data_IF_107021595949
#
_entry.id   IF_107021595949
#
_cell.length_a   1.000
_cell.length_b   1.000
_cell.length_c   1.000
_cell.angle_alpha   90.00
_cell.angle_beta   90.00
_cell.angle_gamma   90.00
#
_symmetry.space_group_name_H-M   'P 1'
#
loop_
_entity.id
_entity.type
_entity.pdbx_description
1 polymer ?
#
# COMPACT_ATOMS: atom_id res chain seq x y z
N UNK A 1 -15.81 -13.30 -3.25
CA UNK A 1 -15.22 -12.61 -1.82
C UNK A 1 -13.53 -13.34 -2.13
N UNK A 2 -13.60 -14.22 -2.86
CA UNK A 2 -12.14 -15.32 -3.01
C UNK A 2 -10.96 -14.31 -3.13
N UNK A 3 -11.03 -13.41 -3.57
CA UNK A 3 -9.63 -12.30 -4.07
C UNK A 3 -9.06 -12.02 -2.56
N UNK A 4 -10.10 -11.23 -1.59
CA UNK A 4 -10.18 -10.97 -0.35
C UNK A 4 -9.59 -11.60 0.49
N UNK A 5 -10.28 -12.96 0.44
CA UNK A 5 -9.24 -13.65 1.12
C UNK A 5 -8.42 -14.31 1.38
N UNK A 6 -7.65 -14.67 -0.45
CA UNK A 6 -6.56 -14.62 -0.38
C UNK A 6 -5.39 -13.73 -0.09
N UNK A 7 -5.86 -12.78 -0.56
CA UNK A 7 -5.03 -10.95 0.35
C UNK A 7 -4.62 -11.77 1.73
N UNK A 8 -5.68 -11.51 2.58
CA UNK A 8 -5.79 -11.85 3.80
C UNK A 8 -4.95 -13.05 4.10
N UNK A 9 -5.06 -14.04 3.30
CA UNK A 9 -4.39 -15.55 3.98
C UNK A 9 -2.74 -15.30 3.30
N UNK A 10 -2.16 -14.10 2.22
CA UNK A 10 -0.90 -14.01 2.08
C UNK A 10 -0.35 -12.82 3.47
N UNK A 11 -1.54 -11.92 3.34
CA UNK A 11 -0.91 -11.20 4.77
C UNK A 11 -1.17 -11.93 5.81
N UNK A 12 -1.56 -13.04 6.59
CA UNK A 12 -1.91 -13.53 7.40
C UNK A 12 -0.35 -14.77 7.60
N UNK A 13 0.35 -15.10 6.53
CA UNK A 13 1.72 -16.04 6.38
C UNK A 13 3.19 -14.84 6.61
N UNK A 14 2.57 -13.33 6.19
CA UNK A 14 3.57 -12.20 6.28
C UNK A 14 3.50 -11.89 7.59
N UNK A 15 2.53 -12.05 8.51
CA UNK A 15 2.43 -11.16 10.28
C UNK A 15 2.88 -12.55 10.76
N UNK A 16 3.59 -13.91 9.95
CA UNK A 16 3.70 -15.19 11.15
C UNK A 16 4.82 -14.80 12.26
N UNK A 17 4.59 -15.04 13.64
CA UNK A 17 4.89 -14.97 14.92
C UNK A 17 6.67 -15.17 14.44
N UNK A 18 7.03 -16.20 14.29
CA UNK A 18 8.57 -16.82 13.68
C UNK A 18 8.88 -16.21 12.36
N UNK A 19 9.53 -15.47 12.71
CA UNK A 19 10.41 -15.04 11.39
C UNK A 19 10.59 -16.31 10.03
N UNK A 20 11.45 -16.70 10.44
CA UNK A 20 11.57 -18.69 9.39
C UNK A 20 10.26 -18.91 8.84
N UNK A 21 9.35 -18.57 8.98
CA UNK A 21 7.82 -19.06 8.63
C UNK A 21 7.59 -17.88 7.99
N UNK A 22 7.82 -17.03 7.70
CA UNK A 22 7.17 -15.82 7.16
C UNK A 22 8.03 -16.16 5.38
N UNK A 23 7.08 -15.72 4.90
CA UNK A 23 7.53 -16.07 2.68
C UNK A 23 8.90 -14.60 2.32
N UNK A 24 9.75 -15.44 1.60
CA UNK A 24 10.39 -14.80 1.23
C UNK A 24 9.81 -13.55 0.47
N UNK A 25 10.20 -12.21 0.62
CA UNK A 25 9.62 -10.67 -0.54
C UNK A 25 9.54 -11.79 -2.03
N UNK A 26 10.36 -12.52 -3.04
CA UNK A 26 10.00 -12.93 -3.78
C UNK A 26 8.87 -13.79 -4.23
N UNK A 27 8.39 -14.85 -3.01
CA UNK A 27 6.98 -15.20 -2.79
C UNK A 27 5.92 -14.75 -2.73
N UNK A 28 6.22 -13.76 -1.97
CA UNK A 28 4.74 -12.64 -2.07
C UNK A 28 4.93 -11.93 -2.97
N UNK A 29 5.74 -11.55 -3.76
CA UNK A 29 5.89 -10.52 -5.28
C UNK A 29 4.60 -11.92 -6.00
N UNK A 30 5.09 -12.61 -6.43
CA UNK A 30 5.25 -13.64 -7.20
C UNK A 30 3.37 -13.79 -6.94
N UNK A 31 3.04 -14.29 -5.58
CA UNK A 31 1.60 -14.58 -5.05
C UNK A 31 0.83 -13.39 -5.48
N UNK A 32 0.94 -12.19 -5.52
CA UNK A 32 0.60 -10.77 -5.26
C UNK A 32 0.29 -10.49 -7.46
N UNK A 33 0.95 -10.72 -8.18
CA UNK A 33 1.33 -10.75 -8.99
C UNK A 33 -0.03 -12.01 -10.10
N UNK A 34 0.19 -13.05 -9.36
CA UNK A 34 -0.78 -13.97 -9.54
C UNK A 34 -2.34 -13.36 -9.44
N UNK A 35 -2.56 -12.74 -8.47
CA UNK A 35 -3.79 -12.38 -7.37
C UNK A 35 -4.15 -10.82 -8.71
N UNK A 36 -3.09 -10.26 -9.05
CA UNK A 36 -3.45 -9.27 -9.90
C UNK A 36 -4.26 -9.11 -11.54
N UNK A 37 -3.27 -10.23 -12.09
CA UNK A 37 -3.56 -11.23 -12.69
C UNK A 37 -5.31 -11.45 -13.34
N UNK A 38 -5.79 -12.33 -12.13
CA UNK A 38 -6.88 -12.65 -12.20
C UNK A 38 -7.83 -11.58 -12.32
N UNK A 39 -7.61 -10.07 -11.17
CA UNK A 39 -8.44 -9.48 -11.46
C UNK A 39 -8.53 -8.35 -12.53
N UNK A 40 -7.48 -8.60 -13.56
CA UNK A 40 -7.43 -8.06 -14.96
C UNK A 40 -8.41 -8.64 -15.49
N UNK A 41 -8.26 -9.91 -15.83
CA UNK A 41 -8.94 -10.80 -16.27
C UNK A 41 -10.48 -10.43 -16.08
N UNK A 42 -11.08 -10.48 -14.57
CA UNK A 42 -12.30 -10.13 -14.25
C UNK A 42 -12.61 -8.92 -14.65
N UNK A 43 -11.97 -7.47 -14.55
CA UNK A 43 -11.81 -6.24 -14.89
C UNK A 43 -12.12 -6.14 -16.50
N UNK A 44 -11.40 -6.69 -17.60
CA UNK A 44 -11.89 -6.98 -18.65
C UNK A 44 -12.59 -7.11 -19.22
N UNK A 45 -13.70 -8.00 -18.52
CA UNK A 45 -14.73 -8.57 -18.91
C UNK A 45 -15.95 -7.34 -18.01
N UNK A 46 -16.44 -6.37 -17.34
CA UNK A 46 -16.95 -5.55 -16.96
C UNK A 46 -16.81 -4.62 -17.19
N UNK A 47 -16.46 -3.65 -18.64
CA UNK A 47 -15.71 -2.67 -19.29
C UNK A 47 -16.38 -2.64 -20.51
N UNK A 48 -16.54 -3.49 -21.50
CA UNK A 48 -16.45 -3.29 -22.66
C UNK A 48 -17.61 -2.53 -23.77
N UNK A 49 -18.37 -1.89 -22.92
CA UNK A 49 -19.63 -1.19 -23.56
C UNK A 49 -19.62 0.35 -22.76
N UNK A 50 -19.69 -0.10 -21.95
CA UNK A 50 -19.53 1.62 -20.97
C UNK A 50 -18.70 2.84 -20.64
N UNK A 51 -17.61 2.03 -20.48
CA UNK A 51 -16.24 2.90 -20.25
C UNK A 51 -15.97 3.92 -22.33
N UNK A 52 -16.40 3.12 -23.31
CA UNK A 52 -15.64 3.57 -24.21
C UNK A 52 -17.25 4.87 -24.63
N UNK A 53 -18.28 4.98 -23.99
CA UNK A 53 -18.94 5.42 -24.13
C UNK A 53 -18.59 7.19 -23.74
N UNK A 54 -18.19 6.80 -22.57
CA UNK A 54 -17.61 7.98 -21.16
C UNK A 54 -16.59 8.60 -21.90
N UNK A 55 -15.72 7.62 -22.49
CA UNK A 55 -14.40 8.00 -23.62
C UNK A 55 -14.47 9.18 -24.34
N UNK A 56 -15.47 9.13 -25.46
CA UNK A 56 -16.18 9.76 -26.50
C UNK A 56 -16.54 11.18 -26.18
N UNK A 57 -17.06 11.32 -24.98
CA UNK A 57 -17.72 12.53 -24.47
C UNK A 57 -17.02 13.44 -24.19
N UNK A 58 -15.30 13.85 -23.87
CA UNK A 58 -14.41 14.38 -23.58
C UNK A 58 -14.02 15.44 -24.44
N UNK A 59 -14.34 15.70 -25.45
CA UNK A 59 -13.79 16.97 -26.07
C UNK A 59 -14.57 18.31 -25.79
N UNK A 60 -14.02 18.97 -25.46
CA UNK A 60 -14.09 20.71 -25.07
C UNK A 60 -12.55 20.92 -25.71
N UNK A 61 -12.49 21.86 -27.44
CA UNK A 61 -11.97 23.08 -27.52
C UNK A 61 -11.13 23.80 -26.85
N UNK A 62 -10.09 24.06 -27.05
CA UNK A 62 -9.41 25.32 -26.66
C UNK A 62 -8.69 25.48 -25.76
N UNK A 63 -6.92 25.14 -26.05
CA UNK A 63 -6.21 25.66 -24.67
C UNK A 63 -6.36 27.02 -24.10
N UNK A 64 -6.63 27.24 -22.68
CA UNK A 64 -6.19 28.35 -21.84
C UNK A 64 -5.32 27.98 -20.57
N UNK A 65 -4.13 28.58 -20.86
CA UNK A 65 -3.04 28.10 -19.43
C UNK A 65 -3.56 28.92 -18.08
N UNK A 66 -4.05 28.29 -17.52
CA UNK A 66 -4.14 28.62 -15.86
C UNK A 66 -2.43 28.68 -15.38
N UNK A 67 -2.20 29.49 -14.29
CA UNK A 67 -0.67 29.26 -13.85
C UNK A 67 -1.21 29.11 -12.49
N UNK A 68 -0.57 28.07 -11.74
CA UNK A 68 -0.75 27.37 -10.82
C UNK A 68 0.56 28.17 -9.64
N UNK A 69 -0.25 28.90 -9.40
CA UNK A 69 0.91 29.64 -8.08
C UNK A 69 0.93 28.41 -6.94
N UNK A 70 2.47 27.83 -6.79
CA UNK A 70 2.99 27.23 -5.93
C UNK A 70 3.07 27.07 -4.62
N UNK A 71 1.86 26.97 -3.81
CA UNK A 71 1.49 26.74 -2.85
C UNK A 71 2.59 26.71 -1.98
N UNK A 72 3.35 27.38 -0.85
CA UNK A 72 4.28 27.28 -0.20
C UNK A 72 3.88 26.80 0.39
N UNK A 73 4.44 25.66 1.41
CA UNK A 73 4.39 24.39 2.26
C UNK A 73 5.28 24.82 3.53
N UNK A 74 4.49 25.72 4.58
CA UNK A 74 5.49 26.39 5.98
C UNK A 74 6.38 24.96 6.50
N UNK A 75 7.39 24.79 6.77
CA UNK A 75 7.98 23.59 6.98
C UNK A 75 7.47 23.64 8.68
N UNK A 76 6.63 22.42 9.31
CA UNK A 76 6.71 22.33 10.40
C UNK A 76 7.52 21.57 10.91
N UNK A 77 8.04 21.89 11.98
CA UNK A 77 9.49 21.25 12.67
C UNK A 77 8.66 20.36 13.96
N UNK A 78 8.61 18.97 13.49
CA UNK A 78 8.50 18.00 14.44
C UNK A 78 9.70 17.22 15.28
N UNK A 79 9.80 17.72 16.44
CA UNK A 79 10.22 17.49 17.50
C UNK A 79 10.02 15.32 17.38
N UNK A 80 11.57 14.48 17.41
CA UNK A 80 11.49 13.32 17.40
C UNK A 80 12.30 12.93 19.52
N UNK A 81 11.40 12.06 19.76
CA UNK A 81 12.15 11.62 21.07
C UNK A 81 13.18 10.75 20.78
N UNK A 82 14.28 10.44 21.40
CA UNK A 82 15.03 9.11 21.24
C UNK A 82 14.65 8.34 22.70
N UNK A 83 14.37 6.81 22.14
CA UNK A 83 14.23 6.09 22.78
C UNK A 83 15.73 5.43 23.13
N UNK A 84 16.58 6.41 23.72
CA UNK A 84 17.94 5.37 24.34
C UNK A 84 17.97 6.05 26.44
N UNK A 85 17.68 4.90 26.94
CA UNK A 85 17.60 5.09 27.98
C UNK A 85 16.85 4.19 28.80
N UNK A 86 16.83 2.69 29.04
CA UNK A 86 16.06 2.01 30.15
C UNK A 86 16.87 0.63 30.35
N UNK A 87 17.96 1.12 30.83
CA UNK A 87 19.12 -0.28 31.06
C UNK A 87 18.18 -0.49 32.72
N UNK A 88 17.74 -1.26 33.57
CA UNK A 88 17.19 -1.19 34.44
C UNK A 88 18.13 -2.19 34.81
N UNK A 89 19.33 -1.28 35.92
CA UNK A 89 20.28 -2.28 36.92
C UNK A 89 19.55 -2.93 37.62
N UNK A 90 19.78 -4.20 37.32
CA UNK A 90 19.28 -5.80 38.87
C UNK A 90 19.35 -5.32 39.89
N UNK A 91 19.06 -4.64 40.86
CA UNK A 91 19.59 -4.39 42.34
C UNK A 91 19.01 -5.79 43.06
N UNK A 92 20.09 -7.07 42.75
CA UNK A 92 19.90 -8.23 43.57
C UNK A 92 20.37 -7.90 44.60
N UNK A 93 19.58 -7.70 45.93
CA UNK A 93 20.03 -8.09 47.16
C UNK A 93 19.01 -9.26 47.55
N UNK A 94 20.52 -10.17 47.54
CA UNK A 94 20.21 -11.82 48.23
C UNK A 94 20.34 -11.86 49.67
N UNK A 95 19.16 -11.41 51.07
CA UNK A 95 19.17 -11.98 51.79
C UNK A 95 19.56 -13.30 52.59
#
# INVERSE_FOLDING_TARGET
>A
MEQIEAVAELATRCLESSGIKRPSMKKVAEELSRLNQLNREFKTCANDEEMKRLLDESSPSSHDKVKHDRRSYELVEYTTYDVTGYDMEPAVSIN
#
